data_IF_338565924963
#
_entry.id   IF_338565924963
#
_cell.length_a   1.000
_cell.length_b   1.000
_cell.length_c   1.000
_cell.angle_alpha   90.00
_cell.angle_beta   90.00
_cell.angle_gamma   90.00
#
_symmetry.space_group_name_H-M   'P 1'
#
loop_
_entity.id
_entity.type
_entity.pdbx_description
1 polymer ?
#
# COMPACT_ATOMS: atom_id res chain seq x y z
N UNK A 1 17.12 8.44 -8.29
CA UNK A 1 15.59 7.75 -8.34
C UNK A 1 15.72 6.41 -8.86
N UNK A 2 15.30 5.52 -7.99
CA UNK A 2 14.64 4.28 -9.36
C UNK A 2 12.88 4.04 -8.44
N UNK A 3 12.16 4.00 -9.32
CA UNK A 3 10.37 3.71 -9.00
C UNK A 3 10.27 2.70 -9.73
N UNK A 4 10.42 0.89 -9.49
CA UNK A 4 9.45 -0.06 -9.74
C UNK A 4 8.13 0.07 -9.80
N UNK A 5 7.62 -0.15 -11.61
CA UNK A 5 6.69 -0.74 -11.94
C UNK A 5 5.57 -1.48 -10.57
N UNK A 6 6.13 -1.77 -9.80
CA UNK A 6 5.52 -3.66 -9.33
C UNK A 6 5.19 -4.53 -10.30
N UNK A 7 5.07 -5.65 -9.80
CA UNK A 7 4.62 -6.90 -10.52
C UNK A 7 3.49 -6.83 -11.14
N UNK A 8 3.50 -7.19 -12.96
CA UNK A 8 2.09 -6.58 -13.40
C UNK A 8 1.63 -5.71 -14.15
N UNK A 9 2.54 -4.22 -13.42
CA UNK A 9 1.82 -3.37 -13.83
C UNK A 9 3.04 -2.58 -15.47
N UNK A 10 3.91 -2.96 -15.68
CA UNK A 10 5.14 -2.97 -16.21
C UNK A 10 4.63 -3.12 -18.05
N UNK A 11 4.82 -2.39 -19.11
CA UNK A 11 4.29 -2.84 -20.30
C UNK A 11 5.12 -3.74 -20.82
N UNK A 12 4.62 -4.95 -20.96
CA UNK A 12 5.13 -6.30 -21.60
C UNK A 12 4.21 -6.57 -23.27
N UNK A 13 4.71 -6.43 -23.77
CA UNK A 13 3.99 -6.91 -25.00
C UNK A 13 3.61 -8.22 -25.20
N UNK A 14 2.37 -8.53 -25.23
CA UNK A 14 1.77 -10.31 -24.97
C UNK A 14 1.63 -10.80 -23.70
N UNK A 15 1.88 -10.22 -22.56
CA UNK A 15 1.63 -10.82 -21.32
C UNK A 15 0.45 -10.07 -20.42
N UNK A 16 0.00 -9.96 -20.12
CA UNK A 16 -0.67 -9.34 -18.51
C UNK A 16 -0.50 -10.17 -17.08
N UNK A 17 0.82 -10.28 -16.85
CA UNK A 17 1.20 -10.98 -15.59
C UNK A 17 0.38 -10.29 -14.13
N UNK A 18 -0.05 -11.13 -12.93
CA UNK A 18 -0.48 -10.71 -11.90
C UNK A 18 -0.41 -9.54 -10.87
N UNK A 19 -0.93 -8.44 -10.83
CA UNK A 19 -0.92 -7.49 -10.24
C UNK A 19 -1.55 -7.72 -8.81
N UNK A 20 -0.94 -8.60 -7.66
CA UNK A 20 -1.21 -8.89 -6.25
C UNK A 20 -1.24 -7.40 -6.05
N UNK A 21 -2.11 -6.86 -6.08
CA UNK A 21 -2.70 -5.20 -4.95
C UNK A 21 -2.55 -5.10 -3.83
N UNK A 22 -1.22 -4.64 -3.27
CA UNK A 22 -1.44 -4.60 -1.85
C UNK A 22 -0.83 -5.60 -0.70
N UNK A 23 -0.80 -6.76 -1.86
CA UNK A 23 0.33 -8.30 -1.30
C UNK A 23 1.54 -7.91 -0.47
N UNK A 24 1.96 -7.87 0.52
CA UNK A 24 3.07 -7.41 1.16
C UNK A 24 4.60 -7.77 0.67
N UNK A 25 4.40 -9.05 0.45
CA UNK A 25 5.98 -9.82 0.03
C UNK A 25 5.79 -9.48 -1.33
N UNK A 26 4.77 -9.51 -2.23
CA UNK A 26 5.36 -9.21 -3.71
C UNK A 26 5.77 -7.55 -4.34
N UNK A 27 4.95 -6.34 -3.18
CA UNK A 27 5.44 -5.08 -3.39
C UNK A 27 6.49 -5.06 -2.81
N UNK A 28 7.46 -5.36 -1.56
CA UNK A 28 8.27 -5.49 -0.55
C UNK A 28 9.45 -5.91 -1.33
N UNK A 29 9.60 -7.04 -2.41
CA UNK A 29 10.53 -7.56 -2.86
C UNK A 29 10.58 -6.30 -3.98
N UNK A 30 9.48 -5.87 -4.81
CA UNK A 30 9.66 -5.60 -6.17
C UNK A 30 10.68 -4.38 -5.40
N UNK A 31 10.53 -3.52 -4.23
CA UNK A 31 11.26 -2.76 -4.18
C UNK A 31 12.78 -2.89 -3.38
N UNK A 32 12.89 -3.74 -3.40
CA UNK A 32 14.53 -4.21 -2.94
C UNK A 32 14.97 -4.72 -4.34
N UNK A 33 14.73 -4.88 -4.85
CA UNK A 33 15.03 -5.88 -6.19
C UNK A 33 15.37 -4.95 -6.80
N UNK A 34 14.69 -3.41 -7.04
CA UNK A 34 15.11 -2.24 -7.77
C UNK A 34 16.08 -1.51 -7.01
N UNK A 35 16.35 -1.34 -5.60
CA UNK A 35 17.43 -1.07 -5.21
C UNK A 35 18.58 -1.70 -5.67
N UNK A 36 19.03 -3.12 -5.71
CA UNK A 36 19.69 -4.63 -5.93
C UNK A 36 20.12 -3.84 -7.37
N UNK A 37 19.10 -4.29 -8.71
CA UNK A 37 19.38 -3.81 -10.11
C UNK A 37 19.55 -2.40 -10.03
N UNK A 38 19.68 -1.29 -9.47
CA UNK A 38 19.80 0.11 -9.64
C UNK A 38 21.38 0.05 -9.62
N UNK A 39 22.08 -0.69 -8.25
CA UNK A 39 23.28 -0.75 -8.17
C UNK A 39 24.00 -1.54 -9.06
N UNK A 40 23.82 -2.96 -9.46
CA UNK A 40 24.13 -3.17 -10.51
C UNK A 40 24.25 -3.09 -11.87
N UNK A 41 23.16 -1.79 -11.77
CA UNK A 41 23.17 -1.35 -13.47
C UNK A 41 24.27 -0.31 -13.47
N UNK A 42 24.58 0.19 -13.00
CA UNK A 42 25.66 1.38 -12.50
C UNK A 42 26.43 1.54 -11.13
N UNK A 43 27.52 1.05 -11.38
CA UNK A 43 28.69 1.44 -10.47
C UNK A 43 29.23 2.36 -9.50
N UNK A 44 28.85 3.80 -10.25
CA UNK A 44 28.25 4.81 -9.32
C UNK A 44 27.34 4.92 -8.65
N UNK A 45 25.83 4.28 -8.75
CA UNK A 45 25.21 4.22 -8.10
C UNK A 45 25.91 3.76 -6.64
N UNK A 46 25.62 4.36 -5.50
CA UNK A 46 26.21 4.31 -3.87
C UNK A 46 25.14 3.17 -3.67
N UNK A 47 25.82 2.37 -2.84
CA UNK A 47 24.49 1.56 -2.02
C UNK A 47 24.02 1.57 -0.56
N UNK A 48 23.81 2.58 -0.33
CA UNK A 48 23.12 3.42 0.91
C UNK A 48 22.13 4.09 0.38
N UNK A 49 20.63 3.61 0.43
CA UNK A 49 19.47 4.33 -0.40
C UNK A 49 18.07 4.30 0.90
N UNK A 50 17.29 4.99 0.40
CA UNK A 50 16.17 5.40 0.92
C UNK A 50 14.38 4.98 0.69
N UNK A 51 13.33 4.64 0.63
CA UNK A 51 12.42 4.87 0.32
C UNK A 51 11.38 5.51 0.93
N UNK A 52 10.51 6.11 -0.30
CA UNK A 52 9.39 6.81 -0.05
C UNK A 52 8.02 6.10 -0.86
N UNK A 53 7.43 6.27 -0.25
CA UNK A 53 5.97 5.81 -0.85
C UNK A 53 4.59 6.26 -0.17
N UNK A 54 3.77 6.44 -1.29
CA UNK A 54 2.18 7.05 -0.87
C UNK A 54 1.28 6.23 -1.13
N UNK A 55 -0.03 5.78 -0.41
CA UNK A 55 -1.11 5.11 -0.70
C UNK A 55 -0.62 3.34 -0.48
N UNK A 56 -0.82 3.39 -1.81
CA UNK A 56 -0.45 1.73 -1.92
C UNK A 56 1.30 1.85 -1.95
N UNK A 57 1.85 2.88 -2.47
CA UNK A 57 3.64 2.98 -2.10
C UNK A 57 3.90 2.68 -0.56
N UNK A 58 3.19 3.95 0.61
CA UNK A 58 3.31 3.73 1.55
C UNK A 58 2.83 2.21 2.27
N UNK A 59 2.52 1.50 1.80
CA UNK A 59 2.00 0.20 2.71
C UNK A 59 3.51 -0.72 1.81
N UNK A 60 4.00 -0.64 0.62
CA UNK A 60 5.44 -1.37 -0.19
C UNK A 60 6.15 -0.81 0.46
N UNK A 61 6.82 0.45 1.04
CA UNK A 61 7.56 0.66 1.39
C UNK A 61 7.94 0.57 2.66
N UNK A 62 6.66 0.42 3.80
CA UNK A 62 6.68 0.10 5.27
C UNK A 62 7.40 -1.90 4.66
N UNK A 63 6.31 -2.27 3.88
CA UNK A 63 6.70 -4.21 3.77
C UNK A 63 7.99 -4.60 3.71
N UNK A 64 8.65 -3.08 2.57
CA UNK A 64 9.63 -3.72 2.33
C UNK A 64 11.08 -3.58 3.53
N UNK A 65 10.70 -2.66 4.44
CA UNK A 65 11.49 -1.78 5.50
C UNK A 65 11.34 -3.78 6.51
N UNK A 66 9.90 -4.49 6.50
CA UNK A 66 10.36 -5.74 7.28
C UNK A 66 10.79 -6.83 6.67
N UNK A 67 10.68 -6.79 5.01
CA UNK A 67 11.31 -7.89 4.67
C UNK A 67 12.68 -7.66 4.57
N UNK A 68 13.37 -6.47 4.50
CA UNK A 68 14.81 -6.10 4.39
C UNK A 68 16.06 -7.26 5.40
N UNK A 69 15.75 -7.05 6.29
CA UNK A 69 16.58 -7.95 6.91
C UNK A 69 16.14 -9.67 6.89
N UNK A 70 15.37 -9.95 6.16
CA UNK A 70 15.51 -11.40 5.33
C UNK A 70 15.43 -11.86 3.82
N UNK A 71 15.09 -10.82 3.44
CA UNK A 71 15.35 -10.80 1.95
C UNK A 71 16.69 -9.53 1.29
N UNK A 72 16.83 -8.43 1.85
CA UNK A 72 17.56 -7.28 1.29
C UNK A 72 19.43 -7.25 1.31
N UNK A 73 19.58 -9.09 1.50
CA UNK A 73 21.17 -8.83 1.68
C UNK A 73 21.44 -8.88 -0.24
N UNK A 74 22.33 -7.96 -0.14
CA UNK A 74 22.87 -7.64 -1.62
C UNK A 74 22.26 -6.70 -2.22
N UNK A 75 21.53 -5.66 -1.56
CA UNK A 75 20.75 -4.54 -1.87
C UNK A 75 21.25 -3.20 -1.71
N UNK A 76 22.47 -3.37 -1.11
CA UNK A 76 22.75 -2.48 -0.01
C UNK A 76 22.40 -1.49 1.39
N UNK A 77 23.01 -0.97 2.07
CA UNK A 77 22.47 -0.57 3.17
C UNK A 77 20.88 0.88 2.92
N UNK A 78 19.43 -0.23 3.56
CA UNK A 78 19.06 0.27 3.62
C UNK A 78 18.82 1.21 4.85
N UNK A 79 18.51 2.90 4.99
CA UNK A 79 18.91 3.44 5.73
C UNK A 79 17.72 3.98 6.79
N UNK A 80 16.38 3.75 5.90
CA UNK A 80 15.18 4.27 6.55
C UNK A 80 14.24 4.29 5.58
N UNK A 81 12.91 4.47 5.78
CA UNK A 81 11.72 3.96 4.59
C UNK A 81 10.50 5.62 5.80
N UNK A 82 9.77 6.31 4.03
CA UNK A 82 8.89 6.67 4.88
C UNK A 82 7.68 6.03 4.17
N UNK A 83 6.63 6.43 4.86
CA UNK A 83 5.40 6.38 4.56
C UNK A 83 4.41 6.84 4.36
N UNK A 84 3.91 7.46 3.57
CA UNK A 84 2.93 8.50 3.47
C UNK A 84 1.76 7.64 3.32
N UNK A 85 0.54 8.40 3.89
CA UNK A 85 -1.03 8.24 3.61
C UNK A 85 -1.11 6.39 3.88
N UNK A 86 -0.33 5.52 4.26
CA UNK A 86 0.12 3.97 4.06
C UNK A 86 -1.36 3.26 4.08
N UNK A 87 -1.38 2.54 3.71
CA UNK A 87 -2.80 1.47 3.60
C UNK A 87 -2.40 0.37 4.29
N UNK A 88 -2.69 0.22 5.82
CA UNK A 88 -1.35 -0.63 6.33
C UNK A 88 -3.13 -1.62 6.72
N UNK A 89 -3.85 -1.30 6.64
CA UNK A 89 -4.79 -2.39 7.26
C UNK A 89 -6.40 -2.06 6.49
N UNK A 90 -6.20 -3.05 5.22
CA UNK A 90 -7.30 -3.02 4.37
C UNK A 90 -8.33 -4.04 4.50
N UNK A 91 -8.65 -4.39 5.69
CA UNK A 91 -9.66 -5.57 6.42
C UNK A 91 -10.94 -4.77 6.58
N UNK A 92 -10.54 -3.48 7.04
CA UNK A 92 -11.98 -2.69 7.57
C UNK A 92 -12.51 -2.33 6.02
N UNK A 93 -12.04 -2.61 5.07
CA UNK A 93 -12.78 -1.84 4.31
C UNK A 93 -13.36 -3.16 3.69
N UNK A 94 -13.17 -4.52 3.93
CA UNK A 94 -14.59 -5.68 3.61
C UNK A 94 -15.50 -5.53 4.69
N UNK A 95 -15.58 -5.09 5.98
CA UNK A 95 -16.53 -4.71 7.30
C UNK A 95 -17.19 -3.54 6.53
N UNK A 96 -16.72 -2.52 6.39
CA UNK A 96 -17.38 -1.29 5.55
C UNK A 96 -18.46 -1.40 4.48
N UNK A 97 -18.01 -2.66 3.30
CA UNK A 97 -18.24 -2.68 2.72
C UNK A 97 -19.88 -3.49 2.51
N UNK A 98 -19.84 -4.73 3.89
CA UNK A 98 -20.94 -5.91 4.32
C UNK A 98 -21.74 -4.68 4.70
N UNK A 99 -21.27 -3.90 5.87
CA UNK A 99 -22.42 -2.76 6.65
C UNK A 99 -22.92 -1.85 5.77
N UNK A 100 -22.44 -1.66 4.25
CA UNK A 100 -22.89 -0.51 3.31
C UNK A 100 -22.50 0.56 3.37
N UNK A 101 -21.69 0.99 4.45
CA UNK A 101 -20.61 1.91 5.04
C UNK A 101 -19.10 2.54 4.44
N UNK A 102 -18.77 2.01 3.03
CA UNK A 102 -17.94 2.47 2.31
C UNK A 102 -18.03 3.88 2.01
N UNK A 103 -17.16 5.32 2.23
CA UNK A 103 -17.41 6.35 1.75
C UNK A 103 -17.42 6.42 0.27
N UNK A 104 -17.33 7.35 -0.44
CA UNK A 104 -17.45 8.20 -1.86
C UNK A 104 -15.84 7.31 -2.39
N UNK A 105 -15.06 7.86 -2.12
CA UNK A 105 -13.90 7.15 -1.97
C UNK A 105 -13.25 5.54 -1.78
N UNK A 106 -14.12 5.20 -0.67
CA UNK A 106 -13.35 3.62 -0.22
C UNK A 106 -14.42 3.18 -1.60
N UNK A 107 -15.38 3.33 -1.93
CA UNK A 107 -16.09 2.85 -3.40
C UNK A 107 -15.15 2.40 -4.44
N UNK A 108 -14.52 3.76 -4.85
CA UNK A 108 -13.32 3.56 -5.69
C UNK A 108 -12.50 2.30 -5.11
N UNK A 109 -11.31 2.34 -3.94
CA UNK A 109 -10.56 1.74 -3.69
C UNK A 109 -10.95 -0.26 -3.56
N UNK A 110 -12.27 0.22 -3.01
CA UNK A 110 -12.33 -1.60 -2.46
C UNK A 110 -12.30 -2.66 -3.84
N UNK A 111 -12.87 -2.49 -5.16
CA UNK A 111 -12.60 -2.76 -5.98
C UNK A 111 -11.49 -3.36 -7.00
N UNK A 112 -10.57 -2.64 -6.55
CA UNK A 112 -9.08 -2.75 -6.98
C UNK A 112 -8.55 -3.63 -6.12
N UNK A 113 -8.75 -3.60 -4.56
CA UNK A 113 -8.42 -4.44 -3.68
C UNK A 113 -8.70 -5.93 -3.83
N UNK A 114 -10.12 -5.90 -4.31
CA UNK A 114 -10.72 -7.35 -4.51
C UNK A 114 -9.94 -8.17 -5.54
N UNK A 115 -9.95 -7.15 -6.69
CA UNK A 115 -9.26 -7.49 -8.31
C UNK A 115 -7.57 -7.91 -7.92
N UNK A 116 -7.28 -7.44 -6.92
CA UNK A 116 -5.55 -7.50 -6.64
C UNK A 116 -5.68 -8.80 -6.03
N UNK A 117 -6.47 -8.83 -4.71
CA UNK A 117 -6.09 -9.98 -4.30
C UNK A 117 -6.50 -11.34 -4.79
N UNK A 118 -7.19 -11.32 -6.00
CA UNK A 118 -7.52 -12.16 -7.26
C UNK A 118 -6.61 -12.65 -7.85
N UNK A 119 -5.79 -11.65 -8.11
CA UNK A 119 -4.37 -11.76 -8.59
C UNK A 119 -3.40 -12.36 -7.55
N UNK A 120 -3.11 -12.78 -6.50
CA UNK A 120 -1.90 -12.78 -5.46
C UNK A 120 -2.29 -14.78 -5.40
N UNK A 121 -2.74 -15.23 -6.43
CA UNK A 121 -3.29 -17.24 -6.64
C UNK A 121 -3.94 -17.47 -5.69
N UNK A 122 -4.58 -17.22 -5.23
CA UNK A 122 -5.99 -17.61 -3.98
C UNK A 122 -6.73 -17.59 -4.83
N UNK A 123 -8.09 -18.17 -4.10
CA UNK A 123 -9.35 -18.76 -4.32
C UNK A 123 -10.51 -17.44 -4.08
N UNK A 124 -10.08 -16.64 -4.94
CA UNK A 124 -10.73 -15.81 -5.16
C UNK A 124 -11.77 -15.12 -7.10
N UNK A 125 -12.93 -15.77 -6.73
CA UNK A 125 -13.60 -15.37 -8.03
C UNK A 125 -13.94 -13.55 -7.58
N UNK A 126 -13.43 -12.56 -8.21
CA UNK A 126 -14.21 -11.60 -8.24
C UNK A 126 -15.48 -11.10 -8.84
N UNK A 127 -16.56 -11.88 -9.02
CA UNK A 127 -18.17 -12.59 -9.24
C UNK A 127 -18.64 -12.27 -8.25
N UNK A 128 -17.99 -12.96 -7.45
CA UNK A 128 -18.37 -13.10 -5.92
C UNK A 128 -18.02 -11.74 -5.13
N UNK A 129 -17.94 -11.01 -5.54
CA UNK A 129 -17.74 -9.61 -4.68
C UNK A 129 -18.59 -8.26 -5.07
N UNK A 130 -18.12 -8.10 -6.52
CA UNK A 130 -18.50 -7.02 -7.25
C UNK A 130 -19.39 -7.44 -8.60
N UNK A 131 -20.49 -6.45 -8.52
CA UNK A 131 -21.81 -6.68 -9.42
C UNK A 131 -21.71 -5.61 -10.03
N UNK A 132 -23.35 -5.91 -10.96
CA UNK A 132 -23.70 -4.82 -11.61
C UNK A 132 -22.53 -3.56 -12.34
N UNK A 133 -22.64 -2.35 -11.80
CA UNK A 133 -21.43 -1.30 -12.46
C UNK A 133 -20.58 -1.11 -12.25
N UNK A 134 -19.93 -1.88 -10.61
CA UNK A 134 -19.11 -1.88 -10.34
C UNK A 134 -17.77 -3.02 -11.09
N UNK A 135 -18.89 -4.16 -11.69
CA UNK A 135 -17.95 -5.42 -11.69
C UNK A 135 -17.86 -5.29 -13.73
N UNK A 136 -19.02 -4.38 -14.12
CA UNK A 136 -18.76 -3.66 -15.83
C UNK A 136 -17.17 -2.61 -15.78
N UNK A 137 -16.98 -1.93 -14.81
CA UNK A 137 -16.32 -0.86 -14.89
C UNK A 137 -14.78 -1.02 -14.67
N UNK A 138 -14.90 -2.01 -13.88
CA UNK A 138 -13.48 -2.72 -13.11
C UNK A 138 -12.40 -2.67 -14.01
N UNK A 139 -12.29 -3.40 -14.96
CA UNK A 139 -11.29 -2.97 -16.11
C UNK A 139 -10.96 -1.45 -16.66
N UNK A 140 -11.82 -0.89 -16.40
CA UNK A 140 -11.49 0.54 -16.85
C UNK A 140 -10.62 1.31 -15.97
N UNK A 141 -10.84 0.97 -14.81
CA UNK A 141 -10.09 1.97 -13.80
C UNK A 141 -8.69 1.01 -13.01
N UNK A 142 -8.94 -0.07 -13.40
CA UNK A 142 -7.60 -1.00 -13.17
C UNK A 142 -6.53 -1.10 -14.25
N UNK A 143 -6.72 -0.49 -15.52
CA UNK A 143 -5.94 -0.46 -16.67
C UNK A 143 -5.94 1.54 -16.63
N UNK A 144 -4.86 1.66 -17.37
CA UNK A 144 -4.34 3.17 -17.45
C UNK A 144 -5.29 3.72 -18.69
N UNK A 145 -6.17 3.41 -18.10
CA UNK A 145 -7.38 3.93 -19.99
C UNK A 145 -8.00 5.24 -19.44
N UNK A 146 -7.82 5.74 -21.16
CA UNK A 146 -8.45 7.43 -20.88
C UNK A 146 -9.70 7.51 -20.71
N UNK A 147 -10.26 7.14 -19.98
CA UNK A 147 -11.95 6.89 -18.99
C UNK A 147 -11.87 6.45 -17.84
N UNK A 148 -10.78 6.02 -17.47
CA UNK A 148 -10.67 5.59 -15.76
C UNK A 148 -11.17 6.87 -15.08
N UNK A 149 -11.51 7.96 -15.15
CA UNK A 149 -11.99 8.47 -14.44
C UNK A 149 -13.28 8.54 -14.47
N UNK A 150 -13.92 8.81 -15.77
CA UNK A 150 -15.14 8.83 -15.55
C UNK A 150 -16.07 6.75 -15.21
N UNK A 151 -15.04 5.81 -15.41
CA UNK A 151 -15.46 5.07 -14.73
C UNK A 151 -15.25 5.14 -13.28
N UNK A 152 -14.22 6.01 -12.56
CA UNK A 152 -14.40 5.51 -10.98
C UNK A 152 -15.44 6.36 -10.75
N UNK A 153 -16.14 7.82 -11.43
CA UNK A 153 -17.18 7.89 -11.18
C UNK A 153 -18.74 7.37 -10.79
N UNK A 154 -18.81 6.35 -11.94
CA UNK A 154 -19.25 5.37 -12.10
C UNK A 154 -19.70 4.58 -10.96
N UNK A 155 -18.43 3.98 -10.34
CA UNK A 155 -18.23 3.16 -9.12
C UNK A 155 -18.37 4.03 -8.16
N UNK A 156 -18.21 5.40 -8.12
CA UNK A 156 -18.38 5.96 -6.74
C UNK A 156 -19.75 6.32 -6.61
N UNK A 157 -20.75 6.47 -7.52
CA UNK A 157 -21.90 7.05 -7.79
C UNK A 157 -22.98 5.55 -7.65
N UNK A 158 -22.09 4.03 -7.59
CA UNK A 158 -22.79 3.20 -7.60
C UNK A 158 -23.63 2.74 -6.27
N UNK A 159 -24.34 1.77 -6.05
CA UNK A 159 -25.24 1.17 -5.07
C UNK A 159 -24.21 0.77 -4.33
N UNK A 160 -24.32 0.64 -2.94
CA UNK A 160 -23.32 -0.60 -2.21
C UNK A 160 -23.74 -1.82 -2.04
N UNK A 161 -24.87 -1.70 -2.89
CA UNK A 161 -25.21 -3.20 -3.32
C UNK A 161 -24.01 -4.08 -3.95
N UNK A 162 -23.79 -2.98 -4.87
CA UNK A 162 -22.81 -3.98 -6.11
C UNK A 162 -21.17 -4.06 -5.72
N UNK A 163 -20.97 -3.54 -4.34
CA UNK A 163 -19.83 -4.11 -3.75
C UNK A 163 -20.08 -5.02 -2.29
N UNK A 164 -20.93 -5.81 -2.15
CA UNK A 164 -21.36 -6.64 -1.11
C UNK A 164 -21.32 -7.99 -1.70
N UNK A 165 -20.95 -8.82 -1.11
CA UNK A 165 -20.98 -9.87 -1.18
C UNK A 165 -21.60 -11.04 -0.02
N UNK A 166 -22.12 -12.40 -0.49
CA UNK A 166 -22.20 -13.03 0.58
C UNK A 166 -21.57 -13.30 1.81
N UNK A 167 -21.78 -13.90 2.72
CA UNK A 167 -20.74 -13.98 4.00
C UNK A 167 -19.71 -14.84 3.70
N UNK A 168 -19.65 -16.33 2.33
CA UNK A 168 -18.65 -16.93 2.92
C UNK A 168 -17.89 -16.11 1.96
N UNK A 169 -18.08 -15.88 0.66
CA UNK A 169 -16.95 -14.99 0.08
C UNK A 169 -16.00 -13.76 0.91
N UNK A 170 -17.27 -12.86 1.71
CA UNK A 170 -16.93 -11.79 2.02
C UNK A 170 -15.83 -12.17 3.41
N UNK A 171 -15.78 -13.50 4.45
CA UNK A 171 -15.15 -14.08 5.09
C UNK A 171 -13.87 -14.55 4.86
N UNK A 172 -14.21 -15.02 3.24
CA UNK A 172 -12.67 -15.55 2.46
C UNK A 172 -11.83 -14.39 2.29
N UNK A 173 -12.32 -13.49 1.59
CA UNK A 173 -11.48 -12.28 1.34
C UNK A 173 -10.77 -11.30 2.66
N UNK A 174 -11.71 -11.54 3.49
CA UNK A 174 -11.07 -10.56 5.23
C UNK A 174 -10.47 -12.06 5.42
N UNK A 175 -10.06 -13.07 5.68
CA UNK A 175 -8.77 -13.85 5.83
C UNK A 175 -7.69 -13.70 5.07
N UNK A 176 -7.74 -13.36 3.82
CA UNK A 176 -6.49 -12.94 2.97
C UNK A 176 -6.24 -11.77 3.23
N UNK A 177 -7.02 -10.67 3.18
CA UNK A 177 -6.37 -9.39 3.87
C UNK A 177 -5.69 -9.15 5.47
N UNK A 178 -6.27 -10.39 5.99
CA UNK A 178 -5.76 -10.39 7.51
C UNK A 178 -3.76 -10.71 7.48
N UNK A 179 -3.89 -11.49 6.02
CA UNK A 179 -2.42 -11.36 5.91
C UNK A 179 -1.72 -10.40 5.15
N UNK A 180 -2.57 -9.07 4.54
CA UNK A 180 -1.65 -8.35 4.07
C UNK A 180 -1.40 -7.38 4.97
N UNK A 181 -2.48 -7.13 6.58
CA UNK A 181 -2.50 -6.19 7.10
C UNK A 181 -0.86 -5.95 7.61
N UNK A 182 -0.11 -4.71 7.64
CA UNK A 182 0.75 -4.35 8.68
C UNK A 182 0.57 -3.88 9.77
N UNK A 183 1.64 -3.55 10.45
CA UNK A 183 2.84 -4.24 10.18
C UNK A 183 2.51 -5.92 10.59
N UNK A 184 3.74 -7.04 10.07
CA UNK A 184 3.84 -8.15 10.22
C UNK A 184 4.47 -8.69 11.29
N UNK A 185 5.87 -8.14 11.15
CA UNK A 185 7.04 -8.54 11.92
C UNK A 185 7.90 -7.37 12.04
N UNK A 186 8.52 -7.61 13.56
CA UNK A 186 9.49 -6.09 13.85
C UNK A 186 10.72 -6.12 12.56
N UNK A 187 10.83 -4.93 12.19
CA UNK A 187 12.30 -4.40 11.61
C UNK A 187 13.05 -3.67 12.16
N UNK A 188 14.32 -3.99 12.13
CA UNK A 188 15.05 -2.97 12.54
C UNK A 188 14.98 -1.69 11.92
N UNK A 189 14.92 -1.27 10.44
CA UNK A 189 14.86 -0.21 9.56
C UNK A 189 14.07 1.47 10.24
N UNK A 190 14.45 2.33 10.53
CA UNK A 190 13.79 3.30 10.95
C UNK A 190 12.72 3.84 9.82
N UNK A 191 11.22 3.87 10.61
CA UNK A 191 10.35 4.30 9.92
C UNK A 191 9.34 5.83 10.28
N UNK A 192 9.33 6.44 9.08
CA UNK A 192 8.26 7.79 9.43
C UNK A 192 6.78 7.61 9.11
N UNK A 193 6.40 7.90 9.20
CA UNK A 193 4.81 8.14 8.42
C UNK A 193 4.29 8.83 8.82
N UNK A 194 3.61 9.55 8.04
CA UNK A 194 2.94 11.00 7.34
C UNK A 194 1.55 10.56 6.87
N UNK A 195 0.41 10.75 8.01
CA UNK A 195 -0.69 10.92 7.65
C UNK A 195 -1.96 11.91 8.03
N UNK A 196 -3.03 11.91 7.49
CA UNK A 196 -4.36 13.13 7.41
C UNK A 196 -5.02 12.85 8.43
N UNK A 197 -5.69 13.71 9.20
CA UNK A 197 -6.69 13.35 10.29
C UNK A 197 -8.38 13.41 9.29
N UNK A 198 -8.43 13.98 8.64
CA UNK A 198 -9.53 14.08 7.38
C UNK A 198 -9.30 13.06 6.08
N UNK A 199 -8.56 12.20 6.17
CA UNK A 199 -8.40 10.83 5.38
C UNK A 199 -9.66 9.94 4.76
N UNK A 200 -9.98 10.39 3.92
CA UNK A 200 -11.77 9.29 3.50
C UNK A 200 -11.33 7.82 2.92
N UNK A 201 -10.03 7.70 2.53
CA UNK A 201 -9.67 6.25 1.97
C UNK A 201 -9.56 5.64 3.59
N UNK A 202 -8.27 6.16 3.78
CA UNK A 202 -7.92 5.58 4.94
C UNK A 202 -8.13 5.87 6.57
N UNK A 203 -8.97 5.28 7.42
CA UNK A 203 -9.25 5.37 8.34
C UNK A 203 -7.71 6.02 9.83
N UNK A 204 -8.21 7.56 10.35
CA UNK A 204 -7.14 7.36 10.77
C UNK A 204 -6.84 6.47 12.36
N UNK A 205 -8.15 6.15 12.83
CA UNK A 205 -7.72 5.00 13.30
C UNK A 205 -7.60 3.64 13.25
N UNK A 206 -6.96 3.33 11.86
CA UNK A 206 -6.32 1.84 11.11
C UNK A 206 -5.31 2.26 11.38
N UNK A 207 -4.26 3.55 10.86
CA UNK A 207 -3.28 3.78 10.90
C UNK A 207 -2.71 3.62 12.36
N UNK A 208 -3.81 4.54 13.33
CA UNK A 208 -2.94 4.56 14.52
C UNK A 208 -3.08 3.14 15.29
N UNK A 209 -3.87 2.50 15.33
CA UNK A 209 -3.54 0.89 15.22
C UNK A 209 -2.62 0.32 14.78
N UNK A 210 -2.31 0.33 13.44
CA UNK A 210 -1.05 -0.02 12.79
C UNK A 210 -0.12 0.33 13.79
N UNK A 211 0.25 1.64 13.71
CA UNK A 211 1.48 2.13 14.72
C UNK A 211 1.30 1.78 16.12
N UNK A 212 0.57 1.55 16.87
CA UNK A 212 0.64 0.73 18.47
C UNK A 212 0.80 -0.29 17.93
N UNK A 213 0.45 -1.46 16.81
CA UNK A 213 1.18 -2.87 16.86
C UNK A 213 2.50 -2.90 16.01
N UNK A 214 3.24 -1.57 15.44
CA UNK A 214 4.25 -1.47 15.51
C UNK A 214 5.20 -1.75 16.54
N UNK A 215 4.85 -0.18 17.34
CA UNK A 215 5.71 -0.22 18.69
C UNK A 215 5.25 -1.59 19.42
N UNK A 216 4.07 -2.58 19.61
CA UNK A 216 4.25 -3.39 20.48
C UNK A 216 4.95 -4.79 19.76
N UNK A 217 5.61 -4.56 18.70
CA UNK A 217 6.92 -5.69 18.11
C UNK A 217 8.05 -4.78 18.35
N UNK A 218 7.92 -3.77 18.88
CA UNK A 218 9.49 -3.14 19.47
C UNK A 218 10.70 -2.35 17.65
N UNK A 219 9.43 -2.12 16.37
CA UNK A 219 9.99 -1.13 15.67
C UNK A 219 10.15 0.30 16.37
N UNK A 220 10.97 0.83 15.61
CA UNK A 220 11.46 2.24 15.85
C UNK A 220 10.82 3.31 14.91
N UNK A 221 9.50 3.76 14.89
CA UNK A 221 8.39 4.67 14.21
C UNK A 221 8.69 6.02 14.79
N UNK A 222 8.79 6.99 14.15
CA UNK A 222 8.37 8.42 13.61
C UNK A 222 7.06 8.50 13.26
N UNK A 223 6.25 9.07 13.38
CA UNK A 223 5.01 9.33 12.93
C UNK A 223 5.08 11.38 12.95
N UNK A 224 3.86 11.85 11.93
CA UNK A 224 3.13 12.96 11.66
C UNK A 224 1.59 13.23 11.64
N UNK A 225 1.25 13.23 12.21
CA UNK A 225 -0.53 13.66 11.87
C UNK A 225 -0.55 14.56 11.27
N UNK A 226 -1.03 15.14 10.28
CA UNK A 226 -1.30 16.79 9.41
C UNK A 226 -2.64 16.91 10.23
N UNK A 227 -3.21 18.14 10.97
CA UNK A 227 -4.77 18.26 10.95
C UNK A 227 -5.23 18.94 10.22
N UNK A 228 -6.74 18.24 9.49
CA UNK A 228 -7.24 18.51 8.45
C UNK A 228 -6.72 18.03 6.94
N UNK A 229 -5.79 17.21 6.96
CA UNK A 229 -4.90 16.25 5.77
C UNK A 229 -5.82 15.20 5.32
N UNK A 230 -6.10 15.25 4.02
CA UNK A 230 -7.12 14.12 3.42
C UNK A 230 -5.57 13.27 2.86
N UNK A 231 -6.54 12.00 1.77
CA UNK A 231 -5.52 11.06 0.87
C UNK A 231 -4.48 11.96 0.41
N UNK A 232 -4.25 13.29 -0.14
CA UNK A 232 -3.63 13.95 -1.44
C UNK A 232 -2.96 15.07 -0.45
N UNK A 233 -2.56 14.89 1.23
CA UNK A 233 -1.62 15.80 1.57
C UNK A 233 -0.48 15.78 1.00
N UNK A 234 0.58 16.56 1.32
CA UNK A 234 1.60 17.09 1.21
C UNK A 234 2.89 16.41 1.88
N UNK A 235 3.10 15.41 2.09
CA UNK A 235 4.05 15.11 2.70
C UNK A 235 5.86 15.24 2.54
N UNK A 236 5.76 15.43 1.40
CA UNK A 236 6.81 15.86 0.75
C UNK A 236 8.41 16.48 1.55
N UNK A 237 7.64 17.67 2.29
CA UNK A 237 8.54 18.98 3.02
C UNK A 237 9.17 18.00 4.75
N UNK A 238 8.27 17.22 4.97
CA UNK A 238 8.83 16.74 6.28
C UNK A 238 9.32 14.92 5.97
N UNK A 239 8.75 14.41 4.95
CA UNK A 239 9.85 12.99 4.20
C UNK A 239 11.36 13.51 3.61
N UNK A 240 11.39 14.81 2.84
CA UNK A 240 12.85 15.15 2.47
C UNK A 240 13.55 15.80 3.73
N UNK A 241 13.16 16.44 4.47
CA UNK A 241 13.93 16.33 5.63
C UNK A 241 14.68 15.13 6.97
N UNK A 242 13.40 14.47 7.06
CA UNK A 242 13.72 13.36 7.42
C UNK A 242 14.60 12.30 6.66
N UNK A 243 14.77 12.07 5.37
CA UNK A 243 15.53 11.36 4.68
C UNK A 243 16.70 12.45 4.68
N UNK A 244 17.01 13.46 4.73
CA UNK A 244 18.37 13.94 4.37
C UNK A 244 18.96 13.74 5.92
N UNK A 245 18.21 13.67 6.90
CA UNK A 245 19.04 13.45 8.01
C UNK A 245 19.16 12.11 8.54
N UNK A 246 19.11 11.12 7.74
CA UNK A 246 19.38 9.78 7.45
C UNK A 246 20.39 9.70 6.76
N UNK A 247 20.64 9.94 5.72
CA UNK A 247 21.82 10.13 4.45
C UNK A 247 22.72 10.91 5.39
N UNK A 248 22.87 12.37 6.38
CA UNK A 248 23.73 12.75 7.19
C UNK A 248 24.32 12.01 8.14
N UNK A 249 23.67 10.85 8.91
CA UNK A 249 23.85 9.84 9.81
C UNK A 249 23.56 10.14 11.07
N UNK A 250 22.65 11.75 10.93
CA UNK A 250 21.61 11.48 12.25
C UNK A 250 20.65 10.40 12.86
N UNK A 251 20.55 9.92 13.86
CA UNK A 251 19.75 9.24 14.25
C UNK A 251 18.36 9.17 14.01
N UNK A 252 17.51 8.39 13.68
CA UNK A 252 16.13 8.52 14.16
C UNK A 252 15.21 8.78 15.62
N UNK A 253 14.34 9.62 15.11
CA UNK A 253 13.43 9.63 16.73
C UNK A 253 12.65 8.62 16.41
N UNK A 254 12.25 8.11 17.23
CA UNK A 254 10.79 7.19 17.21
C UNK A 254 9.82 7.83 18.96
N UNK A 255 8.19 7.89 18.06
CA UNK A 255 7.62 8.14 19.01
C UNK A 255 6.94 7.10 19.59
N UNK A 256 7.46 5.61 19.55
CA UNK A 256 7.56 4.77 20.55
C UNK A 256 8.68 4.55 21.26
#
# INVERSE_FOLDING_TARGET
MVAPDYQGLGARIGASPAHPYLEPRTVGYNIIDAACAAHLADARIGESWLVTGISQGGAAAWAAAELYPSYGAGSGRLLGVVAAVPVLDPVDLVDRAQAGGLSHSQKYVYPILVAGVAQAGVDIDVDDYLHGIVKDALLRIISCSPDQWVAGSEIESAPVSDLQADPVPADRLRGHLQRYRLPQQRTPIPLLVVYGSADEIIATAAVEAALARACALGDHVQWTRVPGGDHNLDAQPVAGQWMAARVAGVPALSDC
#
